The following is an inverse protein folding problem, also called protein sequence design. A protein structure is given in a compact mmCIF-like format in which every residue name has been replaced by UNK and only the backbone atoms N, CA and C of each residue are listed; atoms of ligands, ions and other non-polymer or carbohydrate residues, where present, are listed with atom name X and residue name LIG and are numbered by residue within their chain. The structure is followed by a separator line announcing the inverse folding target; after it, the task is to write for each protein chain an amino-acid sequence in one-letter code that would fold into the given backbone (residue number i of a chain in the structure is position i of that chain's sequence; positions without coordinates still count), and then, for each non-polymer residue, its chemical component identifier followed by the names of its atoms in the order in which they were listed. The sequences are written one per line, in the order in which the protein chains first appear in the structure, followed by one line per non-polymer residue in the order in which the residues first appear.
data_IF_918657058539
#
_entry.id   IF_918657058539
#
_cell.length_a   1.000
_cell.length_b   1.000
_cell.length_c   1.000
_cell.angle_alpha   90.00
_cell.angle_beta   90.00
_cell.angle_gamma   90.00
#
_symmetry.space_group_name_H-M   'P 1'
#
loop_
_entity.id
_entity.type
_entity.pdbx_description
1 polymer ?
#
# COMPACT_ATOMS: atom_id res chain seq x y z
N UNK A 1 5.47 17.50 28.04
CA UNK A 1 3.85 18.49 28.02
C UNK A 1 2.68 17.76 27.99
N UNK A 2 1.83 17.44 26.18
CA UNK A 2 0.72 16.55 26.15
C UNK A 2 0.70 15.01 27.23
N UNK A 3 1.88 14.35 26.92
CA UNK A 3 1.72 13.22 28.18
C UNK A 3 1.44 13.37 29.36
N UNK A 4 2.30 14.24 30.07
CA UNK A 4 2.31 14.88 31.34
C UNK A 4 0.95 14.93 32.13
N UNK A 5 0.25 15.81 30.97
CA UNK A 5 -0.94 16.57 31.21
C UNK A 5 -2.51 15.57 30.97
N UNK A 6 -1.80 14.28 30.44
CA UNK A 6 -3.03 13.78 29.88
C UNK A 6 -2.74 12.24 31.16
N UNK A 7 -1.48 11.69 31.48
CA UNK A 7 -1.55 10.66 32.26
C UNK A 7 -0.69 10.96 33.06
N UNK A 8 -0.12 12.37 34.18
CA UNK A 8 0.31 12.68 35.13
C UNK A 8 1.82 12.79 35.31
N UNK A 9 2.32 13.38 35.96
CA UNK A 9 3.54 13.86 36.17
C UNK A 9 4.72 12.55 36.29
N UNK A 10 4.04 11.49 37.06
CA UNK A 10 4.59 10.00 37.60
C UNK A 10 4.92 9.43 36.71
N UNK A 11 5.06 9.67 35.37
CA UNK A 11 5.41 8.67 34.22
C UNK A 11 6.49 8.21 34.18
N UNK A 12 7.25 6.49 33.88
CA UNK A 12 8.42 6.08 33.72
C UNK A 12 8.59 6.68 32.82
N UNK A 13 10.29 6.67 32.20
CA UNK A 13 11.17 7.03 31.03
C UNK A 13 10.63 6.35 30.00
N UNK A 14 10.35 6.19 29.05
CA UNK A 14 9.78 5.73 27.56
C UNK A 14 10.41 4.01 27.15
N UNK A 15 11.66 4.72 27.92
CA UNK A 15 12.96 3.38 27.56
C UNK A 15 12.36 2.21 29.01
N UNK A 16 11.88 2.65 30.16
CA UNK A 16 11.88 1.88 31.03
C UNK A 16 10.44 0.67 30.75
N UNK A 17 9.35 1.77 29.86
CA UNK A 17 8.08 1.21 29.81
C UNK A 17 8.51 -0.28 28.44
N UNK A 18 9.44 0.43 27.37
CA UNK A 18 9.77 -0.26 26.67
C UNK A 18 10.23 -2.04 27.22
N UNK A 19 11.19 -1.76 28.63
CA UNK A 19 11.47 -2.69 28.86
C UNK A 19 10.17 -4.34 29.46
N UNK A 20 9.54 -3.37 29.51
CA UNK A 20 8.33 -3.59 30.61
C UNK A 20 7.10 -4.52 29.65
N UNK A 21 7.60 -4.96 28.00
CA UNK A 21 6.29 -4.90 27.30
C UNK A 21 6.68 -6.77 27.36
N UNK A 22 5.67 -7.31 27.50
CA UNK A 22 5.28 -8.38 27.92
C UNK A 22 4.94 -9.32 26.66
N UNK A 23 4.45 -8.72 25.62
CA UNK A 23 4.18 -9.01 23.98
C UNK A 23 4.55 -7.86 22.89
N UNK A 24 5.41 -8.46 21.59
CA UNK A 24 5.11 -7.53 20.07
C UNK A 24 4.72 -8.54 19.28
N UNK A 25 3.27 -8.36 18.70
CA UNK A 25 2.40 -8.65 17.60
C UNK A 25 3.59 -8.09 16.33
N UNK A 26 4.07 -9.14 15.92
CA UNK A 26 4.34 -8.19 14.93
C UNK A 26 3.97 -8.73 12.97
N UNK A 27 2.92 -7.76 12.38
CA UNK A 27 2.18 -8.45 10.93
C UNK A 27 3.68 -8.72 9.84
N UNK A 28 4.12 -9.70 10.56
CA UNK A 28 4.98 -10.24 8.89
C UNK A 28 5.11 -11.83 9.30
N UNK A 29 5.47 -12.99 8.51
CA UNK A 29 6.25 -14.09 8.85
C UNK A 29 7.75 -14.81 8.45
N UNK A 30 7.95 -15.46 9.36
CA UNK A 30 8.99 -16.15 8.62
C UNK A 30 9.26 -16.70 7.36
N UNK A 31 8.27 -17.09 6.34
CA UNK A 31 8.13 -17.60 5.09
C UNK A 31 9.16 -16.32 4.30
N UNK A 32 8.59 -14.89 4.47
CA UNK A 32 8.83 -13.98 4.12
C UNK A 32 10.38 -13.63 3.86
N UNK A 33 10.71 -13.71 5.92
CA UNK A 33 12.29 -13.12 6.05
C UNK A 33 12.94 -13.73 6.29
N UNK A 34 12.84 -14.73 6.38
CA UNK A 34 14.16 -16.34 6.68
C UNK A 34 13.64 -16.47 8.37
N UNK A 35 14.60 -16.98 8.84
CA UNK A 35 14.80 -17.77 9.64
C UNK A 35 16.35 -17.05 10.33
N UNK A 36 15.36 -16.30 11.70
CA UNK A 36 16.13 -15.78 12.41
C UNK A 36 15.66 -15.94 13.68
N UNK A 37 16.63 -15.26 14.80
CA UNK A 37 16.36 -15.70 16.08
C UNK A 37 15.43 -14.46 16.70
N UNK A 38 14.56 -14.96 17.18
CA UNK A 38 13.34 -13.90 18.10
C UNK A 38 13.11 -14.38 19.42
N UNK A 39 13.10 -13.47 20.47
CA UNK A 39 13.29 -13.76 21.99
C UNK A 39 11.39 -14.44 21.68
N UNK A 40 10.92 -14.95 23.19
CA UNK A 40 9.58 -15.48 23.17
C UNK A 40 8.28 -14.84 22.85
N UNK A 41 8.86 -13.42 23.64
CA UNK A 41 7.99 -11.95 23.10
C UNK A 41 7.50 -11.95 22.31
N UNK A 42 8.04 -12.25 21.48
CA UNK A 42 7.80 -11.42 19.65
C UNK A 42 7.20 -12.75 19.03
N UNK A 43 5.64 -12.19 18.80
CA UNK A 43 4.45 -13.32 18.04
C UNK A 43 4.59 -12.90 16.98
N UNK A 44 4.56 -13.46 15.72
CA UNK A 44 4.85 -13.07 14.19
C UNK A 44 3.20 -13.50 14.20
N UNK A 45 2.45 -11.92 13.66
CA UNK A 45 0.64 -12.05 13.04
C UNK A 45 1.02 -12.01 11.68
N UNK A 46 1.34 -12.31 10.74
CA UNK A 46 1.48 -11.76 9.43
C UNK A 46 -0.17 -12.05 9.11
N UNK A 47 -0.27 -11.27 8.22
CA UNK A 47 -1.73 -10.69 7.18
C UNK A 47 -2.92 -10.05 8.15
N UNK A 48 -2.65 -9.41 9.36
CA UNK A 48 -3.79 -9.37 10.77
C UNK A 48 -4.64 -7.97 9.75
N UNK A 49 -3.85 -7.35 8.70
CA UNK A 49 -4.78 -6.15 8.20
C UNK A 49 -5.48 -6.63 6.70
N UNK A 50 -5.56 -8.24 6.64
CA UNK A 50 -6.58 -8.88 5.87
C UNK A 50 -7.53 -9.07 6.13
N UNK A 51 -8.64 -8.30 5.96
CA UNK A 51 -9.84 -9.04 6.01
C UNK A 51 -10.75 -9.44 4.80
N UNK A 52 -11.22 -10.41 4.94
CA UNK A 52 -11.87 -11.60 4.05
C UNK A 52 -13.40 -10.12 3.49
N UNK A 53 -12.24 -9.22 2.27
CA UNK A 53 -13.30 -8.77 1.92
C UNK A 53 -14.19 -9.03 0.24
N UNK A 54 -15.20 -8.99 0.48
CA UNK A 54 -16.72 -9.21 -0.42
C UNK A 54 -17.06 -7.92 -1.09
N UNK A 55 -16.73 -6.92 -0.78
CA UNK A 55 -16.93 -5.57 -1.75
C UNK A 55 -17.09 -5.48 -3.25
N UNK A 56 -18.30 -5.34 -4.03
CA UNK A 56 -17.62 -5.78 -5.36
C UNK A 56 -16.95 -4.53 -5.68
N UNK A 57 -15.76 -4.09 -7.05
CA UNK A 57 -15.67 -3.03 -7.63
C UNK A 57 -16.62 -2.43 -7.92
N UNK A 58 -16.23 -1.14 -8.10
CA UNK A 58 -16.70 -0.06 -8.97
C UNK A 58 -17.00 -0.46 -10.33
N UNK A 59 -18.26 -0.83 -10.70
CA UNK A 59 -18.38 -0.31 -12.38
C UNK A 59 -17.85 -0.64 -13.60
N UNK A 60 -17.02 0.45 -13.53
CA UNK A 60 -15.96 1.25 -14.03
C UNK A 60 -14.32 0.73 -14.02
N UNK A 61 -13.97 0.26 -13.24
CA UNK A 61 -12.94 -0.52 -12.92
C UNK A 61 -13.07 -2.09 -12.93
N UNK A 62 -14.41 -2.73 -12.79
CA UNK A 62 -14.56 -3.79 -13.02
C UNK A 62 -14.65 -4.48 -14.73
N UNK A 63 -15.26 -3.29 -15.28
CA UNK A 63 -15.30 -3.11 -16.59
C UNK A 63 -14.02 -3.71 -17.60
N UNK A 64 -12.97 -2.49 -16.60
CA UNK A 64 -11.93 -2.33 -16.78
C UNK A 64 -10.59 -3.27 -17.16
N UNK A 65 -11.15 -3.99 -15.99
CA UNK A 65 -10.10 -4.96 -15.50
C UNK A 65 -11.08 -6.49 -16.12
N UNK A 66 -11.96 -6.52 -16.37
CA UNK A 66 -12.72 -7.72 -16.94
C UNK A 66 -12.13 -8.00 -18.39
N UNK A 67 -12.09 -6.83 -19.11
CA UNK A 67 -11.54 -6.59 -20.62
C UNK A 67 -10.26 -7.32 -20.99
N UNK A 68 -9.15 -7.06 -19.72
CA UNK A 68 -8.09 -7.51 -19.80
C UNK A 68 -7.73 -8.40 -20.33
N UNK A 69 -7.41 -8.77 -21.55
CA UNK A 69 -7.37 -9.73 -22.30
C UNK A 69 -6.07 -10.81 -21.88
N UNK A 70 -4.70 -9.92 -22.12
CA UNK A 70 -3.48 -10.27 -21.27
C UNK A 70 -3.14 -9.97 -20.01
N UNK A 71 -3.94 -9.83 -19.24
CA UNK A 71 -3.99 -9.56 -17.57
C UNK A 71 -3.88 -8.12 -17.18
N UNK A 72 -3.88 -7.35 -16.03
CA UNK A 72 -4.14 -6.09 -15.32
C UNK A 72 -2.63 -5.95 -14.48
N UNK A 73 -2.58 -4.87 -14.85
CA UNK A 73 -1.20 -4.64 -13.66
C UNK A 73 -1.84 -3.42 -12.56
N UNK A 74 -1.60 -3.47 -11.57
CA UNK A 74 -1.83 -2.67 -10.35
C UNK A 74 -0.58 -1.78 -9.85
N UNK A 75 -1.07 -0.37 -10.42
CA UNK A 75 0.23 0.51 -10.05
C UNK A 75 -0.20 1.75 -8.82
N UNK A 76 1.33 1.65 -7.94
CA UNK A 76 0.58 2.41 -6.90
C UNK A 76 2.15 2.76 -6.06
N UNK A 77 2.22 3.89 -5.32
CA UNK A 77 3.45 4.66 -4.53
C UNK A 77 2.97 4.77 -3.21
N UNK A 78 2.05 4.33 -2.91
CA UNK A 78 1.09 4.02 -1.87
C UNK A 78 0.82 5.30 -0.94
N UNK A 79 -0.06 5.99 0.01
CA UNK A 79 -0.25 7.33 0.30
C UNK A 79 0.82 7.81 0.78
N UNK A 80 2.11 7.77 0.88
CA UNK A 80 3.17 9.26 1.27
C UNK A 80 3.73 9.63 0.59
N UNK A 81 3.90 9.14 -0.74
CA UNK A 81 4.92 9.69 -2.13
C UNK A 81 3.31 9.63 -3.17
N UNK A 82 3.16 11.18 -3.64
CA UNK A 82 2.69 11.60 -4.58
C UNK A 82 3.41 11.16 -5.79
N UNK A 83 2.59 10.58 -6.58
CA UNK A 83 2.93 9.87 -8.22
C UNK A 83 3.18 11.60 -8.43
N UNK A 84 2.19 12.06 -8.87
CA UNK A 84 2.36 13.86 -9.70
C UNK A 84 3.52 14.02 -8.62
N UNK A 85 4.10 14.27 -7.92
CA UNK A 85 5.30 15.09 -7.46
C UNK A 85 6.73 14.95 -8.47
N UNK A 86 6.47 13.62 -8.96
CA UNK A 86 7.46 12.79 -10.22
C UNK A 86 7.54 14.03 -11.06
N UNK A 87 9.38 14.24 -11.68
CA UNK A 87 9.54 14.92 -12.50
C UNK A 87 8.72 14.68 -14.45
N UNK A 88 8.76 15.37 -14.80
CA UNK A 88 7.55 15.03 -16.12
C UNK A 88 8.59 14.30 -17.34
N UNK A 89 10.18 13.89 -16.93
CA UNK A 89 10.87 12.78 -17.84
C UNK A 89 10.13 11.40 -17.30
N UNK A 90 10.65 11.67 -15.57
CA UNK A 90 10.57 10.50 -15.05
C UNK A 90 9.14 9.83 -15.53
N UNK A 91 8.08 11.00 -15.46
CA UNK A 91 6.67 10.34 -15.52
C UNK A 91 6.74 10.09 -17.44
N UNK A 92 7.07 10.46 -18.25
CA UNK A 92 7.22 10.26 -19.69
C UNK A 92 8.31 9.09 -20.14
N UNK A 93 9.19 8.42 -18.70
CA UNK A 93 9.32 7.17 -19.47
C UNK A 93 8.91 5.97 -19.18
N UNK A 94 8.17 6.07 -18.08
CA UNK A 94 6.85 5.44 -16.72
C UNK A 94 5.99 5.09 -17.76
N UNK A 95 5.06 6.18 -18.46
CA UNK A 95 4.34 6.12 -19.56
C UNK A 95 4.13 5.13 -20.82
N UNK A 96 5.40 5.62 -21.24
CA UNK A 96 6.47 4.90 -22.39
C UNK A 96 6.74 3.86 -21.74
N UNK A 97 6.81 2.99 -21.06
CA UNK A 97 6.87 1.46 -20.76
C UNK A 97 5.63 1.17 -20.67
N UNK A 98 4.79 1.60 -19.83
CA UNK A 98 3.83 1.27 -19.29
C UNK A 98 2.71 0.95 -20.47
N UNK A 99 2.95 1.88 -21.74
CA UNK A 99 2.12 1.56 -22.92
C UNK A 99 2.41 0.72 -23.82
N UNK A 100 3.78 0.18 -23.60
CA UNK A 100 4.50 -1.03 -24.43
C UNK A 100 3.88 -2.21 -24.43
N UNK A 101 3.28 -2.19 -22.99
CA UNK A 101 2.63 -3.64 -22.72
C UNK A 101 1.46 -3.30 -22.92
N UNK A 102 1.35 -4.79 -23.58
CA UNK A 102 0.03 -5.25 -23.93
C UNK A 102 -1.31 -5.51 -22.79
N UNK A 103 -0.39 -5.58 -21.36
CA UNK A 103 -2.01 -5.93 -20.28
C UNK A 103 -2.28 -4.10 -20.07
N UNK A 104 -3.41 -4.66 -19.66
CA UNK A 104 -4.26 -2.96 -19.22
C UNK A 104 -3.96 -2.87 -17.45
N UNK A 105 -3.51 -1.08 -17.45
CA UNK A 105 -2.14 -0.43 -16.31
C UNK A 105 -3.35 -0.02 -15.22
N UNK A 106 -4.14 -0.43 -14.44
CA UNK A 106 -5.03 1.14 -13.14
C UNK A 106 -3.82 0.86 -12.57
N UNK A 107 -3.37 2.63 -12.72
CA UNK A 107 -2.50 3.41 -11.99
C UNK A 107 -3.57 4.56 -11.10
N UNK A 108 -3.38 4.44 -9.33
CA UNK A 108 -3.14 5.52 -8.69
C UNK A 108 -2.55 6.77 -9.22
N UNK A 109 -2.95 7.72 -9.11
CA UNK A 109 -3.02 9.40 -9.26
C UNK A 109 -3.72 10.22 -9.13
N UNK A 110 -2.85 10.67 -8.76
CA UNK A 110 -3.91 11.96 -7.10
C UNK A 110 -4.64 13.10 -8.18
N UNK A 111 -4.01 13.56 -9.93
CA UNK A 111 -5.04 14.08 -10.26
C UNK A 111 -5.98 13.58 -11.01
N UNK A 112 -6.97 14.48 -11.35
CA UNK A 112 -8.28 13.81 -12.20
C UNK A 112 -8.16 13.86 -13.92
N UNK A 113 -6.37 14.41 -13.92
CA UNK A 113 -6.24 13.95 -15.43
C UNK A 113 -4.76 13.91 -15.90
N UNK A 114 -4.10 12.58 -16.49
CA UNK A 114 -2.65 12.47 -16.69
C UNK A 114 -2.34 12.75 -18.45
N UNK A 115 -1.73 13.56 -18.85
CA UNK A 115 -1.15 14.46 -20.18
C UNK A 115 -0.64 12.74 -20.60
N UNK A 116 -1.32 12.80 -21.66
CA UNK A 116 0.05 11.76 -22.20
C UNK A 116 -0.31 10.28 -22.26
N UNK A 117 -1.23 9.80 -21.58
CA UNK A 117 -1.90 8.45 -20.57
C UNK A 117 -2.26 7.79 -21.68
N UNK A 118 -1.28 6.32 -22.23
CA UNK A 118 -1.68 5.23 -23.22
C UNK A 118 -3.22 4.70 -22.90
N UNK A 119 -3.94 3.78 -23.93
CA UNK A 119 -5.14 3.62 -23.95
C UNK A 119 -4.99 2.44 -22.75
N UNK A 120 -4.25 1.95 -22.69
CA UNK A 120 -4.00 0.73 -22.10
C UNK A 120 -3.92 1.29 -20.33
N UNK A 121 -4.28 2.51 -20.17
CA UNK A 121 -3.60 2.87 -18.87
C UNK A 121 -5.19 3.47 -18.34
N UNK A 122 -5.57 3.56 -17.40
CA UNK A 122 -7.12 3.94 -16.47
C UNK A 122 -6.26 4.56 -15.42
N UNK A 123 -6.18 5.55 -15.01
CA UNK A 123 -6.13 6.67 -13.61
C UNK A 123 -7.17 6.45 -12.93
N UNK A 124 -6.83 6.42 -11.28
CA UNK A 124 -7.97 6.66 -10.42
C UNK A 124 -7.42 7.55 -9.13
N UNK A 125 -7.74 8.82 -8.54
CA UNK A 125 -7.13 9.57 -7.20
C UNK A 125 -6.98 8.25 -6.09
N UNK A 126 -8.60 7.32 -6.30
CA UNK A 126 -8.78 6.25 -5.10
C UNK A 126 -9.04 5.16 -5.94
N UNK A 127 -8.16 3.92 -5.62
CA UNK A 127 -8.97 2.97 -5.58
C UNK A 127 -8.71 1.61 -4.74
N UNK A 128 -9.92 0.57 -4.91
CA UNK A 128 -10.11 -0.16 -3.30
C UNK A 128 -8.54 -1.16 -3.59
N UNK A 129 -8.14 -1.08 -2.82
CA UNK A 129 -6.83 -1.71 -3.47
C UNK A 129 -7.05 -3.18 -2.94
N UNK A 130 -7.70 -3.44 -1.45
CA UNK A 130 -7.46 -4.59 -1.03
C UNK A 130 -8.73 -5.71 -1.95
N UNK A 131 -10.10 -4.99 -2.63
CA UNK A 131 -10.78 -5.48 -3.78
C UNK A 131 -10.55 -5.71 -5.28
N UNK A 132 -9.46 -4.95 -5.53
CA UNK A 132 -8.42 -5.58 -6.61
C UNK A 132 -7.41 -6.52 -6.52
N UNK A 133 -6.43 -6.63 -5.55
CA UNK A 133 -5.70 -7.82 -5.36
C UNK A 133 -6.68 -8.91 -4.70
#
# INVERSE_FOLDING_TARGET
KIVENTFGNDLPLINDIAKEVSAILVNTHYSLNGARPNVPGIVEVGGLHIVENNEPLPRDIEEFLDGAKDGAIYFSWGSMIKATSMSQQTLRDILKVLGSIKRRVIWKWEDENLSGKPDNVMVKKWLPQAAIL
#
